data_IF_180611278409
#
_entry.id   IF_180611278409
#
_cell.length_a   1.000
_cell.length_b   1.000
_cell.length_c   1.000
_cell.angle_alpha   90.00
_cell.angle_beta   90.00
_cell.angle_gamma   90.00
#
_symmetry.space_group_name_H-M   'P 1'
#
loop_
_entity.id
_entity.type
_entity.pdbx_description
1 polymer ?
#
# COMPACT_ATOMS: atom_id res chain seq x y z
N UNK A 1 -8.77 -2.72 12.67
CA UNK A 1 -7.59 -3.30 12.94
C UNK A 1 -6.49 -3.32 13.19
N UNK A 2 -5.96 -3.69 14.33
CA UNK A 2 -4.06 -3.67 14.30
C UNK A 2 -3.37 -4.29 13.18
N UNK A 3 -2.03 -4.23 12.90
CA UNK A 3 -1.45 -5.10 11.99
C UNK A 3 -1.32 -6.18 13.11
N UNK A 4 -1.19 -7.80 12.50
CA UNK A 4 -1.26 -8.95 13.29
C UNK A 4 -0.12 -9.09 13.59
N UNK A 5 0.73 -10.16 14.47
CA UNK A 5 1.90 -10.11 14.92
C UNK A 5 3.32 -10.58 13.30
N UNK A 6 2.37 -11.84 13.13
CA UNK A 6 2.84 -11.95 11.63
C UNK A 6 3.31 -10.41 10.41
N UNK A 7 2.37 -9.49 10.62
CA UNK A 7 2.50 -8.63 9.18
C UNK A 7 3.22 -7.48 9.89
N UNK A 8 3.57 -6.81 11.63
CA UNK A 8 4.30 -6.48 12.11
C UNK A 8 5.41 -7.02 11.85
N UNK A 9 5.80 -8.56 12.52
CA UNK A 9 7.13 -8.49 12.01
C UNK A 9 7.77 -8.63 10.46
N UNK A 10 6.66 -8.31 9.28
CA UNK A 10 7.50 -8.10 8.14
C UNK A 10 7.57 -6.66 7.74
N UNK A 11 6.61 -5.51 9.04
CA UNK A 11 7.21 -4.19 8.26
C UNK A 11 8.06 -4.00 9.43
N UNK A 12 8.71 -4.71 10.70
CA UNK A 12 9.68 -4.80 11.57
C UNK A 12 11.35 -4.93 10.41
N UNK A 13 10.98 -6.23 9.92
CA UNK A 13 12.03 -6.63 9.24
C UNK A 13 12.32 -5.17 7.96
N UNK A 14 11.53 -4.75 7.25
CA UNK A 14 11.42 -3.97 6.36
C UNK A 14 12.14 -2.91 6.93
N UNK A 15 12.19 -2.64 8.22
CA UNK A 15 12.71 -1.96 8.76
C UNK A 15 14.59 -1.80 8.94
N UNK A 16 14.76 -3.17 8.90
CA UNK A 16 15.99 -3.45 8.87
C UNK A 16 16.60 -3.82 8.10
N UNK A 17 15.97 -3.69 6.07
CA UNK A 17 16.65 -3.58 5.38
C UNK A 17 17.86 -2.27 5.01
N UNK A 18 18.55 -2.35 4.06
CA UNK A 18 19.36 -1.54 4.01
C UNK A 18 19.03 -0.72 3.20
N UNK A 19 19.34 1.54 3.64
CA UNK A 19 18.38 2.32 3.31
C UNK A 19 17.49 2.93 3.79
N UNK A 20 16.64 1.87 4.64
CA UNK A 20 15.57 2.15 5.34
C UNK A 20 15.96 2.83 6.47
N UNK A 21 15.19 3.80 6.50
CA UNK A 21 15.07 4.93 7.86
C UNK A 21 14.04 4.51 8.60
N UNK A 22 14.27 5.06 10.27
CA UNK A 22 12.94 4.96 10.53
C UNK A 22 11.77 5.51 10.58
N UNK A 23 11.84 6.42 9.96
CA UNK A 23 10.86 7.32 8.99
C UNK A 23 10.20 6.84 8.15
N UNK A 24 10.99 5.64 7.46
CA UNK A 24 10.08 5.27 6.43
C UNK A 24 9.27 4.11 7.21
N UNK A 25 9.06 3.61 8.35
CA UNK A 25 8.66 2.51 9.02
C UNK A 25 7.56 3.11 9.60
N UNK A 26 7.80 4.56 10.27
CA UNK A 26 6.82 4.99 10.74
C UNK A 26 5.48 5.73 9.78
N UNK A 27 6.37 6.22 8.43
CA UNK A 27 5.39 6.68 7.64
C UNK A 27 4.24 5.20 6.88
N UNK A 28 5.05 4.33 6.58
CA UNK A 28 4.66 2.82 6.29
C UNK A 28 3.46 2.67 6.95
N UNK A 29 3.77 2.44 8.51
CA UNK A 29 2.52 1.90 9.75
C UNK A 29 1.70 3.14 9.52
N UNK A 30 1.88 4.35 9.31
CA UNK A 30 0.94 5.72 9.06
C UNK A 30 0.01 4.85 8.21
N UNK A 31 0.46 4.88 7.20
CA UNK A 31 -0.58 5.00 5.55
C UNK A 31 -1.10 4.02 5.91
N UNK A 32 -0.84 2.31 6.38
CA UNK A 32 -1.58 1.58 7.30
C UNK A 32 -2.71 1.39 7.89
N UNK A 33 -2.26 2.27 8.98
CA UNK A 33 -3.47 2.37 9.87
C UNK A 33 -4.33 3.57 9.56
N UNK A 34 -4.04 4.41 8.79
CA UNK A 34 -4.67 5.53 8.24
C UNK A 34 -5.95 4.85 6.94
N UNK A 35 -6.03 3.44 6.44
CA UNK A 35 -6.77 3.23 5.80
C UNK A 35 -6.59 1.57 6.55
N UNK A 36 -8.15 1.56 7.37
CA UNK A 36 -8.96 0.31 8.10
C UNK A 36 -8.33 -1.19 6.80
N UNK A 37 -9.38 -0.92 5.29
CA UNK A 37 -9.60 -1.88 4.94
C UNK A 37 -8.08 -2.40 3.99
N UNK A 38 -7.01 -1.50 3.63
CA UNK A 38 -5.64 -1.88 3.66
C UNK A 38 -4.96 -2.79 4.67
N UNK A 39 -5.37 -2.13 5.73
CA UNK A 39 -4.53 -2.59 6.68
C UNK A 39 -5.35 -4.33 7.32
N UNK A 40 -6.59 -4.73 6.95
CA UNK A 40 -7.44 -5.97 6.59
C UNK A 40 -6.73 -6.67 5.90
N UNK A 41 -6.70 -6.18 3.86
CA UNK A 41 -6.17 -6.55 3.43
C UNK A 41 -4.91 -7.49 3.38
N UNK A 42 -3.70 -6.38 4.11
CA UNK A 42 -2.23 -6.60 4.49
C UNK A 42 -2.52 -7.92 5.19
N UNK A 43 -2.56 -7.60 6.38
CA UNK A 43 -2.99 -8.83 7.56
C UNK A 43 -3.58 -10.16 6.65
N UNK A 44 -4.40 -10.16 5.95
CA UNK A 44 -4.99 -10.94 5.07
C UNK A 44 -3.51 -11.78 3.97
N UNK A 45 -3.32 -11.19 3.10
CA UNK A 45 -2.19 -10.67 2.27
C UNK A 45 -1.43 -12.16 2.73
N UNK A 46 -0.77 -11.27 4.31
CA UNK A 46 0.39 -12.32 5.34
C UNK A 46 -0.36 -13.62 5.63
N UNK A 47 -1.62 -13.66 6.24
CA UNK A 47 -1.87 -14.78 6.62
C UNK A 47 -1.95 -15.71 5.35
N UNK A 48 -2.44 -15.70 4.33
CA UNK A 48 -2.73 -16.69 3.37
C UNK A 48 -0.94 -16.66 2.70
N UNK A 49 0.00 -16.16 3.05
CA UNK A 49 1.88 -16.35 2.72
C UNK A 49 2.07 -16.03 1.37
N UNK A 50 0.80 -14.89 1.05
CA UNK A 50 0.50 -14.45 -0.14
C UNK A 50 1.85 -12.98 -0.47
N UNK A 51 2.13 -12.31 0.57
CA UNK A 51 2.90 -11.28 0.83
C UNK A 51 3.59 -12.16 1.78
N UNK A 52 4.86 -12.25 1.47
CA UNK A 52 6.26 -12.90 3.05
C UNK A 52 7.24 -11.75 3.36
N UNK A 53 7.23 -10.64 2.05
CA UNK A 53 7.95 -9.63 3.10
C UNK A 53 7.75 -8.07 1.78
N UNK A 54 8.84 -7.04 2.72
CA UNK A 54 8.70 -5.65 2.06
C UNK A 54 9.66 -5.53 1.40
N UNK A 55 10.05 -4.52 0.85
CA UNK A 55 11.58 -4.62 -0.03
C UNK A 55 11.53 -3.58 -0.35
N UNK A 56 13.17 -2.33 0.06
CA UNK A 56 13.30 -1.45 -0.60
C UNK A 56 13.59 -1.26 -1.99
N UNK A 57 12.82 -0.03 -2.84
CA UNK A 57 12.78 -0.30 -4.16
C UNK A 57 13.20 1.76 -4.44
N UNK A 58 14.94 1.70 -4.47
CA UNK A 58 15.64 2.67 -4.67
C UNK A 58 15.25 3.85 -6.50
N UNK A 59 14.70 2.95 -7.42
CA UNK A 59 14.06 3.50 -7.77
C UNK A 59 13.12 5.01 -7.61
N UNK A 60 13.14 6.30 -7.77
CA UNK A 60 12.74 6.97 -7.46
C UNK A 60 11.38 7.17 -8.59
N UNK A 61 11.02 7.38 -9.64
CA UNK A 61 10.09 6.60 -10.56
C UNK A 61 9.28 5.60 -10.49
N UNK A 62 9.47 4.81 -9.90
CA UNK A 62 8.78 3.46 -9.59
C UNK A 62 7.64 3.78 -8.76
N UNK A 63 6.41 3.34 -8.79
CA UNK A 63 5.08 3.65 -8.07
C UNK A 63 4.67 1.96 -7.09
N UNK A 64 5.90 1.48 -6.76
CA UNK A 64 6.07 0.21 -6.53
C UNK A 64 5.89 -1.09 -7.28
N UNK A 65 6.39 -2.60 -6.63
CA UNK A 65 6.66 -3.65 -7.66
C UNK A 65 6.17 -4.42 -6.42
N UNK A 66 5.23 -5.50 -6.78
CA UNK A 66 5.08 -6.93 -6.25
C UNK A 66 5.61 -7.99 -7.30
N UNK A 67 6.98 -8.82 -6.35
CA UNK A 67 7.58 -10.01 -7.10
C UNK A 67 7.10 -11.10 -6.57
N UNK A 68 6.54 -11.73 -7.34
CA UNK A 68 5.95 -13.11 -7.27
C UNK A 68 6.94 -14.14 -6.96
N UNK A 69 8.32 -14.42 -7.08
CA UNK A 69 9.09 -15.15 -6.71
C UNK A 69 9.35 -15.28 -5.61
N UNK A 70 9.55 -14.24 -4.77
CA UNK A 70 9.87 -14.27 -3.55
C UNK A 70 8.50 -13.72 -2.50
N UNK A 71 7.51 -13.53 -3.31
CA UNK A 71 5.98 -12.63 -2.48
C UNK A 71 6.43 -11.28 -1.98
N UNK A 72 7.04 -10.98 -2.36
CA UNK A 72 7.38 -9.66 -1.60
C UNK A 72 6.85 -8.34 -2.46
N UNK A 73 6.66 -7.10 -1.53
CA UNK A 73 6.49 -5.97 -2.16
C UNK A 73 7.53 -5.17 -1.97
N UNK A 74 7.96 -4.44 -2.82
CA UNK A 74 9.13 -3.68 -3.38
C UNK A 74 8.43 -2.04 -3.02
N UNK A 75 9.45 -1.05 -2.37
CA UNK A 75 8.25 0.06 -1.54
C UNK A 75 9.44 1.11 -2.06
N UNK A 76 8.84 2.53 -2.85
CA UNK A 76 9.63 3.50 -3.74
C UNK A 76 10.38 4.48 -2.70
N UNK A 77 11.44 3.80 -1.44
CA UNK A 77 11.88 4.61 -0.40
C UNK A 77 11.75 6.34 -0.28
N UNK A 78 12.24 6.89 -1.51
CA UNK A 78 11.56 8.33 -2.27
C UNK A 78 10.03 8.73 -1.67
N UNK A 79 9.26 7.43 -2.33
CA UNK A 79 7.55 8.49 -1.62
C UNK A 79 7.06 7.61 -0.38
N UNK A 80 7.96 7.32 0.60
CA UNK A 80 7.86 7.36 2.55
C UNK A 80 8.98 7.65 2.94
N UNK A 81 9.34 8.71 2.64
CA UNK A 81 10.15 9.72 3.12
C UNK A 81 9.40 11.02 3.17
N UNK A 82 9.47 11.77 4.10
CA UNK A 82 8.77 13.36 3.93
C UNK A 82 9.96 14.28 2.82
N UNK A 83 9.30 14.67 1.99
CA UNK A 83 10.44 15.49 1.02
C UNK A 83 10.71 17.13 2.23
N UNK A 84 11.85 17.46 0.99
CA UNK A 84 12.79 18.47 1.13
C UNK A 84 11.67 20.12 1.96
N UNK A 85 11.76 20.19 2.75
CA UNK A 85 11.08 21.46 3.29
C UNK A 85 10.29 21.09 4.34
N UNK A 86 9.96 20.21 4.70
CA UNK A 86 8.90 19.66 5.29
C UNK A 86 7.51 19.07 4.71
N UNK A 87 7.71 19.08 3.21
CA UNK A 87 6.61 18.22 2.79
C UNK A 87 6.53 16.87 3.09
N UNK A 88 5.01 17.04 3.05
CA UNK A 88 4.46 15.65 4.30
C UNK A 88 4.57 14.37 2.81
N UNK A 89 4.26 13.32 3.49
CA UNK A 89 4.21 11.80 2.82
C UNK A 89 3.30 12.19 2.07
N UNK A 90 2.61 11.94 0.64
CA UNK A 90 1.28 11.68 0.05
C UNK A 90 0.99 10.25 0.51
N UNK A 91 0.44 10.49 1.96
CA UNK A 91 -0.27 9.22 1.82
C UNK A 91 -1.39 8.73 1.02
N UNK A 92 -2.24 9.65 0.58
CA UNK A 92 -2.99 8.77 -0.59
C UNK A 92 -2.15 7.97 -1.35
N UNK A 93 -1.33 8.40 -2.11
CA UNK A 93 -0.35 7.92 -3.64
C UNK A 93 -0.15 6.96 -2.68
N UNK A 94 0.23 6.91 -1.82
CA UNK A 94 0.96 5.47 -0.86
C UNK A 94 0.13 4.26 -0.61
N UNK A 95 -1.21 4.91 -0.30
CA UNK A 95 -2.31 3.94 -0.05
C UNK A 95 -2.79 3.40 -1.16
N UNK A 96 -2.58 4.29 -2.33
CA UNK A 96 -3.08 3.80 -3.72
C UNK A 96 -1.91 2.66 -4.25
N UNK A 97 -0.70 3.01 -4.23
CA UNK A 97 0.78 2.00 -4.15
C UNK A 97 0.38 0.93 -3.49
N UNK A 98 0.31 0.88 -2.31
CA UNK A 98 0.30 -0.41 -1.27
C UNK A 98 -0.99 -1.13 -1.93
N UNK A 99 -2.12 -0.93 -1.81
CA UNK A 99 -3.68 -1.43 -2.35
C UNK A 99 -3.14 -2.02 -3.93
N UNK A 100 -2.57 -1.53 -5.12
CA UNK A 100 -2.32 -2.12 -5.97
C UNK A 100 -1.53 -3.18 -6.00
N UNK A 101 -0.17 -3.14 -5.53
CA UNK A 101 0.65 -4.06 -5.07
C UNK A 101 -0.04 -5.24 -4.49
N UNK A 102 -0.76 -5.32 -3.03
CA UNK A 102 -1.48 -6.13 -2.28
C UNK A 102 -2.51 -6.80 -3.45
N UNK A 103 -2.80 -6.27 -4.61
CA UNK A 103 -4.08 -6.52 -5.09
C UNK A 103 -3.11 -7.59 -6.08
N UNK A 104 -1.80 -7.23 -6.69
CA UNK A 104 -1.22 -8.46 -7.31
C UNK A 104 -0.96 -9.47 -6.50
N UNK A 105 -0.43 -9.44 -5.60
CA UNK A 105 -0.30 -10.38 -4.64
C UNK A 105 -1.59 -11.68 -4.30
N UNK A 106 -2.58 -10.91 -4.28
CA UNK A 106 -3.72 -11.74 -4.01
C UNK A 106 -4.40 -11.70 -5.33
N UNK A 107 -4.52 -11.70 -6.27
CA UNK A 107 -5.07 -12.09 -7.37
C UNK A 107 -3.65 -12.32 -8.62
N UNK A 108 -3.09 -13.60 -8.52
CA UNK A 108 -2.63 -14.39 -9.15
C UNK A 108 -3.59 -14.44 -10.77
N UNK A 109 -3.12 -13.58 -11.52
CA UNK A 109 -3.60 -13.67 -13.39
C UNK A 109 -4.87 -14.85 -13.45
N UNK A 110 -6.20 -13.97 -12.94
CA UNK A 110 -7.25 -14.40 -13.28
C UNK A 110 -8.35 -12.78 -13.47
N UNK A 111 -7.98 -12.51 -14.91
CA UNK A 111 -7.92 -11.23 -15.67
C UNK A 111 -9.56 -10.86 -15.08
N UNK A 112 -9.65 -9.29 -14.23
CA UNK A 112 -10.63 -8.66 -14.18
C UNK A 112 -11.31 -8.59 -12.74
N UNK A 113 -11.36 -8.21 -11.92
CA UNK A 113 -12.29 -7.37 -11.30
C UNK A 113 -12.27 -6.84 -10.04
N UNK A 114 -10.99 -6.17 -9.26
CA UNK A 114 -11.15 -5.16 -8.64
C UNK A 114 -10.37 -3.87 -8.93
N UNK A 115 -10.88 -3.24 -10.05
CA UNK A 115 -11.24 -1.72 -10.49
C UNK A 115 -12.46 -1.46 -10.00
N UNK A 116 -13.66 -2.07 -9.69
CA UNK A 116 -14.81 -1.71 -9.59
C UNK A 116 -15.29 -1.44 -8.50
N UNK A 117 -14.66 -1.51 -7.31
CA UNK A 117 -15.31 -1.15 -6.01
C UNK A 117 -14.45 0.39 -5.63
N UNK A 118 -13.20 0.65 -6.07
CA UNK A 118 -12.55 2.04 -5.65
C UNK A 118 -13.04 3.17 -6.78
N UNK A 119 -13.76 2.67 -7.97
CA UNK A 119 -14.49 3.80 -8.93
C UNK A 119 -16.12 4.43 -8.22
N UNK A 120 -16.80 3.01 -7.80
CA UNK A 120 -18.11 3.51 -7.45
C UNK A 120 -18.27 4.23 -6.03
N UNK A 121 -17.23 4.54 -5.40
CA UNK A 121 -17.33 5.56 -4.44
C UNK A 121 -16.55 7.10 -4.41
N UNK A 122 -15.80 7.29 -5.49
CA UNK A 122 -15.38 8.36 -6.01
C UNK A 122 -16.15 8.76 -7.16
N UNK A 123 -17.17 8.12 -7.17
CA UNK A 123 -17.99 8.87 -8.79
C UNK A 123 -19.47 8.85 -8.14
N UNK A 124 -19.89 8.43 -6.86
CA UNK A 124 -21.34 8.75 -6.53
C UNK A 124 -21.50 9.80 -5.86
N UNK A 125 -20.56 10.83 -5.74
CA UNK A 125 -20.76 12.27 -4.79
C UNK A 125 -20.33 13.18 -6.12
N UNK A 126 -21.18 13.58 -7.46
CA UNK A 126 -21.25 14.57 -8.16
C UNK A 126 -22.47 14.76 -8.91
N UNK A 127 -23.45 13.53 -8.68
CA UNK A 127 -24.77 13.78 -9.47
C UNK A 127 -25.66 14.08 -8.54
N UNK A 128 -25.69 15.08 -8.12
CA UNK A 128 -27.05 15.48 -7.65
C UNK A 128 -27.94 16.62 -7.45
N UNK A 129 -27.20 17.35 -8.54
CA UNK A 129 -27.80 19.01 -8.61
C UNK A 129 -28.10 19.22 -9.91
N UNK A 130 -29.25 18.43 -10.43
CA UNK A 130 -30.11 19.11 -11.87
C UNK A 130 -31.41 18.34 -11.84
N UNK A 131 -32.40 18.75 -10.70
CA UNK A 131 -33.88 18.10 -10.85
C UNK A 131 -34.16 19.24 -12.09
N UNK A 132 -35.21 18.38 -12.77
CA UNK A 132 -36.15 18.96 -13.24
C UNK A 132 -36.26 19.98 -14.98
N UNK A 133 -36.41 19.26 -15.64
CA UNK A 133 -37.59 19.22 -16.48
C UNK A 133 -38.11 18.42 -17.74
#
# INVERSE_FOLDING_TARGET
MPLSPQAQAIVDDFGRQPGVSPEHVVNLQGVLAASPVLLDQFNEAVAKQRVLGLKPLTDPNAGGTFTPDDHSIRLPLARLSNGPGGKSLDSGEMTFVLGHELQHGLVQHSRSRLSQRFRNRCGADSQDHARLF
#
